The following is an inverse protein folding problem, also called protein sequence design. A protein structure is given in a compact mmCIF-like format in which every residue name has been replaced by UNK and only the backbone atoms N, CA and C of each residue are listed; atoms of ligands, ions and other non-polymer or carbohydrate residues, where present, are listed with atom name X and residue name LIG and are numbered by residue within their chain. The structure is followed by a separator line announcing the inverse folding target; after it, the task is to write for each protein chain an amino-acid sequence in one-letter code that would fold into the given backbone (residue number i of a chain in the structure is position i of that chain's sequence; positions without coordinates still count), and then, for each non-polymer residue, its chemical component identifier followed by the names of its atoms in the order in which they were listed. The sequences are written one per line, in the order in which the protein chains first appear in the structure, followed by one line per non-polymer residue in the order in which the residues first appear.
data_IF_604048948533
#
_entry.id   IF_604048948533
#
_cell.length_a   1.000
_cell.length_b   1.000
_cell.length_c   1.000
_cell.angle_alpha   90.00
_cell.angle_beta   90.00
_cell.angle_gamma   90.00
#
_symmetry.space_group_name_H-M   'P 1'
#
loop_
_entity.id
_entity.type
_entity.pdbx_description
1 polymer ?
#
# COMPACT_ATOMS: atom_id res chain seq x y z
N UNK A 1 -15.65 10.82 -35.24
CA UNK A 1 -17.00 10.52 -35.26
C UNK A 1 -16.91 9.58 -35.58
N UNK A 2 -17.17 8.01 -34.54
CA UNK A 2 -17.29 6.88 -34.17
C UNK A 2 -17.44 6.23 -32.07
N UNK A 3 -18.88 7.03 -32.24
CA UNK A 3 -19.51 7.18 -30.72
C UNK A 3 -19.65 5.41 -30.60
N UNK A 4 -19.06 3.96 -30.14
CA UNK A 4 -18.96 3.22 -29.82
C UNK A 4 -19.76 3.18 -28.96
N UNK A 5 -21.49 2.82 -29.05
CA UNK A 5 -22.41 2.56 -28.65
C UNK A 5 -22.54 1.12 -27.36
N UNK A 6 -22.07 2.10 -26.08
CA UNK A 6 -22.42 1.01 -24.84
C UNK A 6 -23.36 0.13 -25.12
N UNK A 7 -23.08 -0.82 -25.28
CA UNK A 7 -23.96 -2.53 -25.15
C UNK A 7 -24.14 -2.24 -23.70
N UNK A 8 -25.71 -1.85 -23.62
CA UNK A 8 -26.20 -2.27 -22.16
C UNK A 8 -26.16 -4.05 -22.23
N UNK A 9 -25.97 -4.00 -20.77
CA UNK A 9 -26.22 -5.51 -20.21
C UNK A 9 -24.97 -6.52 -19.92
N UNK A 10 -24.00 -6.12 -19.64
CA UNK A 10 -22.94 -7.14 -18.87
C UNK A 10 -22.61 -6.72 -17.56
N UNK A 11 -23.17 -7.44 -16.50
CA UNK A 11 -23.40 -7.07 -15.16
C UNK A 11 -21.65 -7.47 -14.92
N UNK A 12 -21.25 -6.19 -14.76
CA UNK A 12 -19.97 -5.81 -14.30
C UNK A 12 -19.41 -6.81 -12.95
N UNK A 13 -18.99 -8.05 -12.95
CA UNK A 13 -18.34 -8.79 -11.74
C UNK A 13 -17.11 -8.40 -11.12
N UNK A 14 -18.01 -8.02 -10.27
CA UNK A 14 -16.94 -7.17 -8.62
C UNK A 14 -17.14 -8.27 -7.71
N UNK A 15 -15.51 -7.83 -7.46
CA UNK A 15 -14.95 -9.30 -6.04
C UNK A 15 -14.22 -8.28 -5.05
N UNK A 16 -14.58 -7.84 -3.95
CA UNK A 16 -13.93 -7.30 -2.86
C UNK A 16 -14.04 -8.38 -1.97
N UNK A 17 -12.60 -8.41 -1.21
CA UNK A 17 -12.02 -8.87 -0.45
C UNK A 17 -12.09 -8.19 0.76
N UNK A 18 -12.10 -8.68 2.27
CA UNK A 18 -11.71 -8.14 3.41
C UNK A 18 -10.08 -7.57 3.62
N UNK A 19 -9.80 -6.10 4.26
CA UNK A 19 -8.70 -5.64 3.80
C UNK A 19 -7.94 -6.19 5.37
N UNK A 20 -6.49 -6.62 4.87
CA UNK A 20 -5.53 -7.13 5.26
C UNK A 20 -5.69 -6.56 7.50
N UNK A 21 -5.84 -7.20 7.92
CA UNK A 21 -6.49 -6.80 9.48
C UNK A 21 -5.63 -7.69 10.55
N UNK A 22 -5.32 -7.30 11.87
CA UNK A 22 -4.58 -8.02 12.68
C UNK A 22 -6.15 -8.99 13.27
N UNK A 23 -5.90 -10.59 12.76
CA UNK A 23 -6.99 -10.91 13.25
C UNK A 23 -6.23 -12.42 13.93
N UNK A 24 -7.12 -12.94 15.21
CA UNK A 24 -7.12 -13.57 16.32
C UNK A 24 -7.58 -15.16 15.04
N UNK A 25 -6.87 -15.06 13.41
CA UNK A 25 -7.33 -16.50 13.20
C UNK A 25 -7.72 -16.10 11.88
N UNK A 26 -7.54 -17.20 10.92
CA UNK A 26 -8.16 -17.67 9.39
C UNK A 26 -8.18 -16.81 8.15
N UNK A 27 -8.61 -15.65 8.13
CA UNK A 27 -8.98 -15.19 6.83
C UNK A 27 -7.31 -14.93 5.37
N UNK A 28 -6.16 -14.78 5.98
CA UNK A 28 -5.30 -15.05 5.10
C UNK A 28 -4.73 -16.24 4.71
N UNK A 29 -5.17 -17.43 6.02
CA UNK A 29 -5.62 -19.12 5.53
C UNK A 29 -6.40 -19.71 4.93
N UNK A 30 -7.27 -18.91 4.58
CA UNK A 30 -8.57 -19.61 3.83
C UNK A 30 -8.12 -19.60 2.43
N UNK A 31 -7.33 -19.03 1.67
CA UNK A 31 -7.02 -19.37 -0.02
C UNK A 31 -5.59 -19.80 0.02
N UNK A 32 -4.88 -20.37 1.12
CA UNK A 32 -3.34 -20.69 0.77
C UNK A 32 -3.02 -22.00 0.20
N UNK A 33 -2.50 -21.86 -0.72
CA UNK A 33 -2.35 -23.64 -1.25
C UNK A 33 -1.13 -24.27 -0.25
N UNK A 34 -1.41 -25.77 -0.61
CA UNK A 34 -0.71 -26.44 0.38
C UNK A 34 0.96 -26.71 0.12
N UNK A 35 1.18 -27.06 0.43
CA UNK A 35 3.42 -26.62 0.09
C UNK A 35 3.73 -25.54 -0.26
N UNK A 36 2.95 -24.91 0.45
CA UNK A 36 3.39 -23.12 -0.19
C UNK A 36 5.36 -23.13 -0.09
N UNK A 37 5.89 -23.42 0.58
CA UNK A 37 7.65 -23.27 0.93
C UNK A 37 8.47 -23.63 -0.79
N UNK A 38 7.63 -25.45 -0.29
CA UNK A 38 8.28 -25.99 -1.65
C UNK A 38 7.72 -25.44 -3.06
N UNK A 39 6.85 -24.63 -3.21
CA UNK A 39 6.07 -24.13 -4.58
C UNK A 39 7.30 -22.85 -4.70
N UNK A 40 7.22 -21.37 -3.62
CA UNK A 40 7.76 -20.63 -3.74
C UNK A 40 9.90 -21.45 -4.08
N UNK A 41 10.29 -22.13 -3.32
CA UNK A 41 11.63 -22.65 -3.85
C UNK A 41 11.77 -23.15 -5.28
N UNK A 42 10.98 -23.84 -6.06
CA UNK A 42 10.70 -24.08 -7.15
C UNK A 42 10.34 -23.33 -8.13
N UNK A 43 9.62 -22.15 -7.83
CA UNK A 43 10.16 -20.87 -8.09
C UNK A 43 11.17 -20.00 -8.75
N UNK A 44 11.65 -20.00 -7.90
CA UNK A 44 13.03 -19.44 -7.59
C UNK A 44 14.39 -20.21 -8.04
N UNK A 45 14.47 -21.81 -8.36
CA UNK A 45 14.88 -22.44 -8.78
C UNK A 45 15.93 -21.81 -9.78
N UNK A 46 15.48 -21.13 -10.98
CA UNK A 46 16.60 -20.98 -11.56
C UNK A 46 16.83 -19.53 -11.71
N UNK A 47 16.65 -19.32 -10.94
CA UNK A 47 16.61 -17.20 -10.53
C UNK A 47 18.07 -17.35 -9.59
N UNK A 48 18.97 -16.41 -10.62
CA UNK A 48 20.16 -15.93 -9.86
C UNK A 48 20.01 -14.69 -8.20
N UNK A 49 20.54 -15.31 -7.84
CA UNK A 49 20.80 -14.25 -6.52
C UNK A 49 21.44 -13.30 -6.85
N UNK A 50 20.58 -11.75 -6.49
CA UNK A 50 21.01 -10.11 -7.31
C UNK A 50 19.82 -10.14 -8.88
N UNK A 51 19.13 -11.00 -9.12
CA UNK A 51 18.23 -10.89 -10.13
C UNK A 51 16.96 -9.58 -9.46
N UNK A 52 16.80 -8.69 -10.27
CA UNK A 52 15.57 -8.14 -10.68
C UNK A 52 14.40 -8.90 -11.22
N UNK A 53 13.11 -8.71 -10.08
CA UNK A 53 11.95 -9.60 -10.16
C UNK A 53 11.12 -8.82 -10.87
N UNK A 54 10.87 -7.81 -11.42
CA UNK A 54 10.15 -6.38 -11.90
C UNK A 54 9.54 -7.05 -12.94
N UNK A 55 10.09 -8.25 -13.91
CA UNK A 55 9.08 -8.71 -14.85
C UNK A 55 8.74 -10.52 -14.69
N UNK A 56 9.09 -10.61 -13.39
CA UNK A 56 8.77 -11.93 -12.82
C UNK A 56 6.97 -12.37 -12.65
N UNK A 57 6.80 -13.47 -13.26
CA UNK A 57 5.35 -13.77 -13.10
C UNK A 57 4.92 -14.55 -11.89
N UNK A 58 4.32 -13.86 -11.19
CA UNK A 58 3.37 -14.99 -9.69
C UNK A 58 2.23 -15.43 -10.31
N UNK A 59 2.44 -16.77 -9.99
CA UNK A 59 1.40 -17.77 -10.07
C UNK A 59 -0.01 -17.47 -9.28
N UNK A 60 -0.90 -17.83 -9.45
CA UNK A 60 -2.01 -17.47 -8.58
C UNK A 60 -2.51 -18.20 -7.16
N UNK A 61 -1.58 -19.49 -7.23
CA UNK A 61 -1.80 -20.09 -5.88
C UNK A 61 -0.81 -19.33 -4.83
N UNK A 62 0.09 -18.39 -5.47
CA UNK A 62 0.92 -17.18 -4.67
C UNK A 62 0.12 -15.84 -4.37
N UNK A 63 -0.92 -15.49 -4.54
CA UNK A 63 -1.62 -14.28 -4.90
C UNK A 63 -2.79 -14.63 -3.99
N UNK A 64 -2.83 -13.07 -3.36
CA UNK A 64 -3.99 -13.09 -2.33
C UNK A 64 -5.26 -12.44 -3.95
N UNK A 65 -6.38 -12.44 -3.84
CA UNK A 65 -7.47 -11.59 -4.58
C UNK A 65 -7.43 -10.58 -4.18
N UNK A 66 -6.55 -9.81 -4.23
CA UNK A 66 -6.33 -7.90 -4.15
C UNK A 66 -5.16 -7.54 -5.31
N UNK A 67 -5.26 -6.27 -5.80
CA UNK A 67 -4.53 -5.52 -6.38
C UNK A 67 -3.64 -4.90 -5.88
N UNK A 68 -2.41 -4.60 -5.92
CA UNK A 68 -1.32 -3.42 -5.19
C UNK A 68 -2.24 -2.51 -4.84
N UNK A 69 -2.82 -2.08 -5.53
CA UNK A 69 -3.72 -0.49 -5.56
C UNK A 69 -4.45 -0.84 -4.64
N UNK A 70 -5.15 -1.17 -4.27
CA UNK A 70 -6.87 -2.18 -2.90
C UNK A 70 -5.43 -2.01 -2.36
N UNK A 71 -4.16 -2.63 -2.13
CA UNK A 71 -3.47 -2.44 -0.89
C UNK A 71 -3.20 -1.29 0.03
N UNK A 72 -2.66 -0.32 -1.32
CA UNK A 72 -2.18 0.54 -0.87
C UNK A 72 -3.00 1.73 -0.46
N UNK A 73 -4.66 1.40 -1.18
CA UNK A 73 -5.83 2.35 -0.90
C UNK A 73 -6.34 1.87 0.87
N UNK A 74 -6.20 0.65 0.72
CA UNK A 74 -6.84 -0.31 2.03
C UNK A 74 -5.92 0.51 3.49
N UNK A 75 -4.28 0.68 3.38
CA UNK A 75 -3.85 1.07 4.10
C UNK A 75 -3.92 2.68 4.48
N UNK A 76 -4.84 3.20 3.94
CA UNK A 76 -5.17 4.43 4.52
C UNK A 76 -6.53 4.67 4.91
N UNK A 77 -7.51 4.10 4.20
CA UNK A 77 -8.96 4.42 4.52
C UNK A 77 -9.59 2.93 5.65
N UNK A 78 -9.20 1.66 5.58
CA UNK A 78 -9.56 0.77 6.42
C UNK A 78 -8.96 0.92 7.56
N UNK A 79 -9.66 1.51 8.40
CA UNK A 79 -9.43 1.57 9.93
C UNK A 79 -10.56 2.21 10.64
N UNK A 80 -10.28 1.28 12.21
CA UNK A 80 -11.80 1.20 12.95
C UNK A 80 -11.41 2.81 13.86
N UNK A 81 -10.49 3.23 13.90
CA UNK A 81 -10.17 5.10 14.23
C UNK A 81 -9.93 5.87 13.08
N UNK A 82 -10.57 7.03 13.27
CA UNK A 82 -9.86 8.01 11.92
C UNK A 82 -8.75 8.81 12.08
N UNK A 83 -7.79 8.21 12.47
CA UNK A 83 -6.54 8.33 12.56
C UNK A 83 -5.84 9.91 11.82
N UNK A 84 -6.62 10.07 10.43
CA UNK A 84 -6.15 11.18 9.75
C UNK A 84 -6.52 12.39 10.15
N UNK A 85 -8.03 12.21 10.72
CA UNK A 85 -8.80 13.63 11.55
C UNK A 85 -7.69 14.03 12.79
N UNK A 86 -7.31 12.61 13.74
CA UNK A 86 -6.22 13.06 14.81
C UNK A 86 -5.24 13.60 14.33
N UNK A 87 -4.50 13.70 12.88
CA UNK A 87 -3.22 14.57 12.88
C UNK A 87 -3.62 15.55 12.63
N UNK A 88 -5.30 16.16 11.96
CA UNK A 88 -5.53 17.55 12.11
C UNK A 88 -5.55 18.18 13.10
N UNK A 89 -6.69 17.13 14.28
CA UNK A 89 -6.97 17.91 15.73
C UNK A 89 -6.03 18.10 17.01
N UNK A 90 -3.97 17.83 16.91
CA UNK A 90 -3.77 18.32 17.50
C UNK A 90 -3.38 19.84 17.65
N UNK A 91 -3.38 19.82 19.03
CA UNK A 91 -3.32 21.51 19.57
C UNK A 91 -2.20 22.44 18.98
N UNK A 92 -0.77 21.59 19.15
CA UNK A 92 0.38 22.08 19.16
C UNK A 92 0.92 21.64 17.42
N UNK A 93 1.90 22.08 17.19
CA UNK A 93 2.88 21.29 15.74
C UNK A 93 3.33 19.98 16.52
N UNK A 94 3.93 19.85 17.62
CA UNK A 94 4.39 18.47 18.23
C UNK A 94 3.18 17.50 18.13
N UNK A 95 2.51 17.79 19.11
CA UNK A 95 1.02 16.97 19.23
C UNK A 95 0.84 16.14 17.99
N UNK A 96 0.79 17.41 16.68
CA UNK A 96 0.30 17.30 15.39
C UNK A 96 1.22 15.69 14.60
N UNK A 97 2.86 16.51 14.95
CA UNK A 97 3.53 15.33 14.41
C UNK A 97 3.63 14.60 14.89
N UNK A 98 3.25 14.31 16.45
CA UNK A 98 3.18 12.77 17.13
C UNK A 98 1.97 11.78 16.11
N UNK A 99 0.88 12.55 16.29
CA UNK A 99 -0.48 12.18 15.64
C UNK A 99 0.33 11.23 14.12
N UNK A 100 0.68 12.63 13.14
CA UNK A 100 1.02 12.02 11.95
C UNK A 100 2.14 10.78 11.93
N UNK A 101 2.78 10.72 13.17
CA UNK A 101 3.65 9.67 13.33
C UNK A 101 2.96 8.30 13.49
N UNK A 102 2.00 8.48 14.44
CA UNK A 102 0.96 7.31 14.95
C UNK A 102 0.37 7.21 13.26
N UNK A 103 0.24 7.80 12.78
CA UNK A 103 -0.94 7.87 11.39
C UNK A 103 -0.09 6.66 10.73
N UNK A 104 1.56 6.94 10.73
CA UNK A 104 2.10 6.46 9.48
C UNK A 104 2.58 4.92 10.09
N UNK A 105 2.85 4.64 10.93
CA UNK A 105 2.60 3.56 11.56
C UNK A 105 1.57 2.77 11.18
N UNK A 106 0.55 3.51 11.53
CA UNK A 106 -0.92 2.46 11.49
C UNK A 106 -1.02 2.02 9.63
N UNK A 107 -0.46 2.54 8.82
CA UNK A 107 -0.88 2.34 7.10
C UNK A 107 0.44 1.06 7.49
N UNK A 108 1.22 0.61 8.29
CA UNK A 108 2.19 -0.99 8.53
C UNK A 108 0.95 -1.87 8.24
N UNK A 109 0.68 -3.11 7.76
CA UNK A 109 -0.70 -3.75 7.30
C UNK A 109 0.25 -5.27 7.58
N UNK A 110 -0.40 -6.34 8.28
CA UNK A 110 -0.11 -7.86 8.74
C UNK A 110 0.52 -8.65 7.22
N UNK A 111 1.65 -8.70 7.00
CA UNK A 111 1.77 -9.48 5.90
C UNK A 111 1.87 -11.12 5.91
N UNK A 112 1.59 -11.68 4.69
CA UNK A 112 1.05 -12.86 4.85
C UNK A 112 2.63 -13.32 3.88
N UNK A 113 3.37 -14.38 4.76
CA UNK A 113 4.68 -15.07 4.13
C UNK A 113 4.11 -16.15 2.38
N UNK A 114 4.77 -15.47 1.69
CA UNK A 114 4.79 -16.10 0.35
C UNK A 114 3.16 -15.72 -0.45
N UNK A 115 2.30 -15.09 -0.05
CA UNK A 115 1.42 -14.54 -0.79
C UNK A 115 1.83 -12.85 -0.99
N UNK A 116 1.33 -12.56 -2.09
CA UNK A 116 1.78 -11.60 -2.65
C UNK A 116 0.38 -10.59 -3.98
N UNK A 117 -0.28 -9.51 -3.50
CA UNK A 117 -1.55 -8.94 -4.45
C UNK A 117 -1.19 -8.84 -5.81
N UNK A 118 -1.74 -8.76 -6.60
CA UNK A 118 -2.13 -8.60 -8.04
C UNK A 118 -1.19 -7.57 -8.53
N UNK A 119 0.16 -7.58 -9.44
CA UNK A 119 0.73 -6.90 -9.72
C UNK A 119 -0.15 -5.82 -11.02
N UNK A 120 -0.43 -4.48 -10.52
CA UNK A 120 -1.64 -4.02 -11.22
C UNK A 120 -1.66 -3.56 -12.81
N UNK A 121 -2.37 -3.76 -14.21
CA UNK A 121 -2.15 -3.34 -15.38
C UNK A 121 -2.10 -1.89 -15.67
N UNK A 122 -1.36 -1.80 -16.70
CA UNK A 122 -1.48 -0.58 -16.65
C UNK A 122 -2.99 0.45 -16.97
N UNK A 123 -2.69 1.48 -16.18
CA UNK A 123 -4.37 2.10 -16.15
C UNK A 123 -5.38 1.51 -15.30
N UNK A 124 -4.78 0.09 -14.67
CA UNK A 124 -5.83 0.00 -13.47
C UNK A 124 -6.02 1.53 -12.43
N UNK A 125 -6.93 1.46 -12.23
CA UNK A 125 -7.67 2.18 -10.76
C UNK A 125 -8.14 1.52 -9.89
N UNK A 126 -7.90 2.70 -8.49
CA UNK A 126 -9.04 1.72 -7.68
C UNK A 126 -9.13 3.46 -6.94
N UNK A 127 -10.45 3.32 -6.58
CA UNK A 127 -11.73 4.33 -5.93
C UNK A 127 -12.67 3.76 -5.32
N UNK A 128 -12.12 4.80 -3.40
CA UNK A 128 -12.95 4.17 -2.48
C UNK A 128 -13.17 5.37 -1.64
N UNK A 129 -13.97 5.67 -1.05
CA UNK A 129 -14.21 6.51 0.18
C UNK A 129 -14.55 6.15 1.73
N UNK A 130 -14.43 6.64 2.51
CA UNK A 130 -14.46 6.07 3.92
C UNK A 130 -14.79 7.58 4.50
N UNK A 131 -16.19 7.85 4.96
CA UNK A 131 -16.50 8.67 5.52
C UNK A 131 -16.78 10.19 4.49
N UNK A 132 -15.95 11.07 4.62
CA UNK A 132 -15.72 12.10 4.28
C UNK A 132 -13.89 11.95 3.45
N UNK A 133 -13.38 11.16 3.54
CA UNK A 133 -12.22 11.04 2.65
C UNK A 133 -12.43 10.10 1.10
N UNK A 134 -12.03 10.75 0.80
CA UNK A 134 -11.77 10.30 -0.86
C UNK A 134 -10.81 9.65 -1.25
N UNK A 135 -10.28 8.19 -1.74
CA UNK A 135 -9.23 7.89 -2.48
C UNK A 135 -9.01 7.49 -3.99
N UNK A 136 -8.47 7.90 -4.87
CA UNK A 136 -8.12 7.51 -6.24
C UNK A 136 -6.85 6.81 -6.46
N UNK A 137 -6.56 6.25 -6.67
CA UNK A 137 -5.35 5.14 -6.65
C UNK A 137 -4.95 5.20 -8.64
N UNK A 138 -4.22 5.44 -9.52
CA UNK A 138 -3.68 4.70 -10.77
C UNK A 138 -2.59 4.21 -11.02
N UNK A 139 -2.47 3.07 -11.83
CA UNK A 139 -0.67 2.48 -11.80
C UNK A 139 -0.44 2.95 -13.40
N UNK A 140 0.11 4.19 -13.26
CA UNK A 140 0.66 4.63 -14.20
C UNK A 140 1.87 4.58 -15.14
N UNK A 141 2.58 3.39 -14.61
CA UNK A 141 3.44 2.79 -14.97
C UNK A 141 3.47 1.27 -14.79
N UNK A 142 4.07 0.41 -16.38
CA UNK A 142 4.28 -0.86 -15.31
C UNK A 142 5.73 -1.53 -15.54
N UNK A 143 6.14 -0.44 -16.38
CA UNK A 143 8.07 -0.76 -16.67
C UNK A 143 8.43 0.39 -16.78
N UNK A 144 9.07 0.56 -15.60
CA UNK A 144 8.97 -0.04 -14.17
C UNK A 144 7.78 -0.29 -13.44
N UNK A 145 7.30 -0.72 -12.08
CA UNK A 145 5.83 -0.40 -11.91
C UNK A 145 5.86 0.82 -10.76
N UNK A 146 5.19 1.59 -11.40
CA UNK A 146 4.45 2.89 -10.59
C UNK A 146 3.24 3.11 -10.19
N UNK A 147 2.85 3.61 -8.91
CA UNK A 147 1.49 3.79 -8.74
C UNK A 147 1.37 5.08 -8.07
N UNK A 148 0.23 5.74 -8.16
CA UNK A 148 -0.14 7.46 -7.94
C UNK A 148 -1.42 6.77 -7.12
N UNK A 149 -1.40 7.66 -5.69
CA UNK A 149 -2.41 7.83 -5.03
C UNK A 149 -2.77 9.02 -5.07
N UNK A 150 -3.86 9.55 -4.50
CA UNK A 150 -4.58 11.16 -4.22
C UNK A 150 -5.77 10.98 -3.32
N UNK A 151 -5.88 11.67 -2.57
CA UNK A 151 -6.26 11.05 -1.11
C UNK A 151 -6.87 12.59 -0.60
N UNK A 152 -8.74 13.01 -0.81
CA UNK A 152 -8.90 14.31 -0.29
C UNK A 152 -9.96 14.30 0.66
N UNK A 153 -9.96 14.66 1.61
CA UNK A 153 -11.31 15.21 3.01
C UNK A 153 -11.49 17.05 2.34
N UNK A 154 -12.41 16.80 2.00
CA UNK A 154 -12.75 18.45 2.07
C UNK A 154 -13.41 19.06 3.25
N UNK A 155 -13.98 17.94 4.13
CA UNK A 155 -14.74 18.62 4.99
C UNK A 155 -13.47 18.78 6.42
N UNK A 156 -12.25 18.20 6.45
CA UNK A 156 -11.03 18.26 6.95
C UNK A 156 -10.33 19.23 6.53
N UNK A 157 -10.30 19.31 5.62
CA UNK A 157 -9.24 20.14 4.52
C UNK A 157 -8.39 19.12 4.55
N UNK A 158 -8.06 17.82 4.33
CA UNK A 158 -6.76 17.36 3.99
C UNK A 158 -6.79 17.09 2.84
N UNK A 159 -5.00 17.06 1.99
CA UNK A 159 -4.78 16.34 1.22
C UNK A 159 -3.39 15.62 1.59
N UNK A 160 -3.35 14.07 0.28
CA UNK A 160 -2.70 13.25 0.65
C UNK A 160 -1.86 12.79 -0.79
N UNK A 161 -0.74 12.76 -1.22
CA UNK A 161 -0.35 12.50 -2.90
C UNK A 161 0.66 11.37 -2.06
N UNK A 162 0.52 9.97 -2.85
CA UNK A 162 1.59 9.39 -2.81
C UNK A 162 1.86 8.01 -4.17
N UNK A 163 3.34 8.72 -4.51
CA UNK A 163 3.88 8.21 -5.15
C UNK A 163 4.68 6.68 -5.24
N UNK A 164 4.74 5.62 -5.56
CA UNK A 164 5.65 4.60 -4.91
C UNK A 164 6.06 3.71 -6.87
N UNK A 165 6.76 2.99 -5.62
CA UNK A 165 7.85 2.21 -6.53
C UNK A 165 8.11 1.04 -6.37
N UNK A 166 7.55 -0.04 -5.73
CA UNK A 166 7.83 -1.42 -5.61
C UNK A 166 9.61 -1.90 -6.17
N UNK A 167 10.37 -2.03 -6.21
CA UNK A 167 11.34 -2.80 -6.71
C UNK A 167 12.08 -4.14 -6.22
N UNK A 168 11.20 -5.17 -7.11
CA UNK A 168 11.88 -6.59 -5.99
C UNK A 168 13.19 -7.21 -6.40
N UNK A 169 14.07 -7.33 -5.83
CA UNK A 169 15.06 -8.21 -5.72
C UNK A 169 15.14 -9.71 -4.98
N UNK A 170 15.52 -10.70 -5.71
CA UNK A 170 16.13 -11.99 -5.17
C UNK A 170 17.44 -11.98 -4.39
N UNK A 171 17.51 -12.96 -3.46
CA UNK A 171 19.27 -13.15 -2.70
C UNK A 171 19.01 -14.32 -2.67
N UNK A 172 18.72 -14.90 -2.99
CA UNK A 172 18.67 -16.63 -2.83
C UNK A 172 17.60 -17.47 -1.42
N UNK A 173 18.15 -16.45 -0.51
CA UNK A 173 17.26 -17.40 0.13
C UNK A 173 16.02 -16.20 1.05
N UNK A 174 16.20 -15.03 0.06
CA UNK A 174 15.02 -13.89 0.45
C UNK A 174 14.76 -13.26 -0.94
N UNK A 175 13.47 -12.22 -0.79
CA UNK A 175 13.18 -11.66 -1.65
C UNK A 175 13.12 -9.98 -0.53
N UNK A 176 13.74 -9.16 -0.82
CA UNK A 176 13.47 -7.98 -0.73
C UNK A 176 12.55 -7.34 -1.89
N UNK A 177 11.67 -6.23 -1.21
CA UNK A 177 11.09 -5.21 -2.09
C UNK A 177 11.61 -3.51 -1.46
N UNK A 178 12.26 -2.93 -2.06
CA UNK A 178 12.60 -1.24 -2.13
C UNK A 178 10.88 -0.78 -2.36
N UNK A 179 10.85 -0.25 -1.51
CA UNK A 179 9.29 0.16 -2.35
C UNK A 179 9.74 2.22 -2.04
N UNK A 180 10.25 2.72 -3.23
CA UNK A 180 10.77 3.82 -3.46
C UNK A 180 9.89 4.74 -3.41
N UNK A 181 9.55 6.01 -3.55
CA UNK A 181 8.49 7.29 -4.09
C UNK A 181 8.23 8.20 -2.64
N UNK A 182 7.50 8.81 -2.57
CA UNK A 182 7.33 10.11 -1.43
C UNK A 182 5.68 9.70 -1.49
N UNK A 183 5.81 10.30 0.24
CA UNK A 183 3.64 10.53 0.42
C UNK A 183 4.24 12.12 1.24
N UNK A 184 3.20 12.31 0.64
CA UNK A 184 2.73 13.71 1.03
C UNK A 184 1.72 14.04 1.53
N UNK A 185 1.58 14.33 3.24
CA UNK A 185 0.42 14.92 3.72
C UNK A 185 -0.23 16.07 4.12
N UNK A 186 -0.96 16.82 3.48
CA UNK A 186 -1.20 18.56 3.82
C UNK A 186 -2.24 18.28 4.29
N UNK A 187 -1.78 19.23 5.71
CA UNK A 187 -2.70 19.79 6.54
C UNK A 187 -3.56 20.99 6.66
N UNK A 188 -3.88 21.75 5.62
CA UNK A 188 -4.27 23.01 4.83
C UNK A 188 -4.36 24.31 5.78
N UNK A 189 -5.51 23.48 7.09
CA UNK A 189 -5.74 24.13 8.16
C UNK A 189 -4.57 24.77 9.01
N UNK A 190 -3.50 23.98 8.91
CA UNK A 190 -2.22 24.20 9.32
C UNK A 190 -1.09 25.07 8.82
N UNK A 191 -1.32 25.09 7.79
CA UNK A 191 0.01 25.37 6.88
C UNK A 191 1.23 24.23 6.61
N UNK A 192 0.86 22.79 6.70
CA UNK A 192 1.83 22.06 7.65
C UNK A 192 1.53 21.44 5.84
N UNK A 193 2.90 20.56 5.86
CA UNK A 193 3.25 19.93 4.79
C UNK A 193 3.99 18.62 5.44
N UNK A 194 3.84 17.24 5.43
CA UNK A 194 4.31 16.06 5.87
C UNK A 194 4.77 15.13 4.94
N UNK A 195 6.20 15.06 4.80
CA UNK A 195 7.27 14.33 3.90
C UNK A 195 7.18 12.96 4.22
N UNK A 196 6.85 11.89 3.80
CA UNK A 196 7.66 11.00 4.07
C UNK A 196 7.93 9.96 3.34
N UNK A 197 8.93 8.59 3.57
CA UNK A 197 9.49 7.54 2.33
C UNK A 197 8.62 6.38 3.11
N UNK A 198 8.55 5.25 2.97
CA UNK A 198 8.10 3.64 2.96
C UNK A 198 9.43 2.84 3.53
N UNK A 199 9.11 1.79 4.38
CA UNK A 199 9.95 0.88 4.65
C UNK A 199 9.97 0.03 3.72
N UNK A 200 10.60 -1.18 3.57
CA UNK A 200 11.08 -2.07 2.48
C UNK A 200 10.32 -3.22 3.20
N UNK A 201 9.74 -4.17 2.28
CA UNK A 201 9.38 -5.48 2.48
C UNK A 201 10.32 -6.75 2.49
N UNK A 202 10.54 -7.40 3.33
CA UNK A 202 11.34 -8.45 3.48
C UNK A 202 10.51 -10.00 3.36
N UNK A 203 11.02 -10.67 2.85
CA UNK A 203 10.39 -12.28 2.49
C UNK A 203 11.43 -13.17 2.25
N UNK A 204 11.83 -14.25 3.88
CA UNK A 204 12.87 -14.86 3.68
C UNK A 204 12.43 -16.36 3.96
N UNK A 205 13.04 -17.27 3.35
CA UNK A 205 12.57 -18.31 2.75
C UNK A 205 12.97 -19.25 3.49
N UNK A 206 14.50 -19.03 3.81
CA UNK A 206 15.31 -19.96 5.08
C UNK A 206 16.47 -18.76 5.70
N UNK A 207 16.75 -19.45 6.77
CA UNK A 207 16.29 -20.70 7.24
C UNK A 207 14.53 -21.14 8.04
N UNK A 208 14.22 -19.90 8.01
CA UNK A 208 13.30 -19.90 8.77
C UNK A 208 12.19 -18.87 7.58
N UNK A 209 11.45 -19.02 7.14
CA UNK A 209 9.91 -18.20 6.93
C UNK A 209 9.13 -17.25 7.40
N UNK A 210 9.62 -15.96 6.65
CA UNK A 210 8.74 -14.95 7.55
C UNK A 210 8.61 -13.70 6.45
N UNK A 211 7.75 -12.59 6.86
CA UNK A 211 7.20 -11.64 5.97
C UNK A 211 7.56 -10.36 6.98
N UNK A 212 8.19 -9.80 6.44
CA UNK A 212 8.81 -8.40 7.66
C UNK A 212 8.46 -7.20 7.14
N UNK A 213 8.45 -5.90 7.71
CA UNK A 213 8.66 -4.75 7.34
C UNK A 213 10.37 -4.46 8.11
N UNK A 214 11.13 -4.10 6.86
CA UNK A 214 12.17 -3.58 7.40
C UNK A 214 12.89 -1.92 6.78
N UNK A 215 13.94 -1.41 7.21
CA UNK A 215 14.37 -0.33 7.15
C UNK A 215 14.05 0.57 7.78
N UNK A 216 14.14 2.18 7.02
CA UNK A 216 13.93 3.16 7.89
C UNK A 216 12.76 3.99 7.11
N UNK A 217 12.31 4.76 8.30
CA UNK A 217 11.06 5.55 7.97
C UNK A 217 11.57 6.72 8.73
N UNK A 218 11.13 7.75 7.17
CA UNK A 218 11.89 9.13 7.76
C UNK A 218 10.22 9.98 7.15
N UNK A 219 10.03 10.97 8.48
CA UNK A 219 8.68 11.74 8.00
C UNK A 219 9.53 13.28 8.76
N UNK A 220 9.07 14.33 8.01
CA UNK A 220 9.48 15.53 8.12
C UNK A 220 8.89 16.18 7.70
N UNK A 221 8.30 17.45 8.10
CA UNK A 221 7.96 18.58 8.12
C UNK A 221 8.65 20.14 8.42
N UNK A 222 8.78 20.63 7.18
CA UNK A 222 9.92 21.36 6.94
C UNK A 222 9.17 23.06 7.43
N UNK A 223 7.80 22.82 7.59
CA UNK A 223 6.97 24.35 8.14
C UNK A 223 6.79 24.30 9.58
N UNK A 224 7.28 23.29 10.35
CA UNK A 224 7.50 23.05 11.52
C UNK A 224 8.79 22.53 12.17
N UNK A 225 10.00 22.43 11.15
CA UNK A 225 11.31 21.58 11.80
C UNK A 225 10.88 20.84 12.52
N UNK A 226 10.26 19.72 12.27
CA UNK A 226 9.91 19.01 13.04
C UNK A 226 10.53 17.19 12.19
N UNK A 227 11.12 16.46 12.83
CA UNK A 227 11.71 15.18 12.08
C UNK A 227 11.49 14.12 12.52
N UNK A 228 11.07 13.00 11.93
CA UNK A 228 11.28 11.59 13.27
C UNK A 228 12.21 10.28 12.34
N UNK A 229 12.92 9.94 12.53
CA UNK A 229 13.24 8.71 12.29
C UNK A 229 13.12 7.72 13.00
N UNK A 230 12.49 6.50 12.37
CA UNK A 230 12.12 5.38 13.13
C UNK A 230 12.59 4.03 12.25
N UNK A 231 12.82 3.25 12.80
CA UNK A 231 13.62 1.77 12.19
C UNK A 231 12.46 1.09 12.55
N UNK A 232 11.98 0.08 11.37
CA UNK A 232 11.68 -1.71 11.44
C UNK A 232 12.54 -2.40 11.60
N UNK A 233 12.50 -2.99 12.77
CA UNK A 233 13.42 -4.22 12.79
C UNK A 233 12.53 -5.91 12.90
N UNK A 234 13.07 -6.23 11.96
CA UNK A 234 12.44 -7.74 11.87
C UNK A 234 13.41 -8.78 12.59
N UNK A 235 12.88 -10.07 12.22
CA UNK A 235 13.65 -11.11 13.36
C UNK A 235 15.21 -10.80 13.17
N UNK A 236 15.68 -11.21 14.06
CA UNK A 236 17.18 -11.77 14.04
C UNK A 236 17.49 -12.77 13.46
N UNK A 237 18.66 -12.72 12.53
CA UNK A 237 19.26 -14.30 11.81
C UNK A 237 19.44 -15.83 12.01
N UNK A 238 19.10 -15.84 13.14
CA UNK A 238 19.13 -16.84 13.80
C UNK A 238 18.20 -17.13 15.06
N UNK A 239 16.52 -16.00 14.72
CA UNK A 239 15.36 -16.79 15.19
C UNK A 239 15.82 -16.51 17.29
N UNK A 240 16.63 -16.15 17.50
CA UNK A 240 16.94 -15.92 18.74
C UNK A 240 17.23 -14.40 19.68
N UNK A 241 16.61 -13.90 19.90
CA UNK A 241 16.67 -12.93 20.76
C UNK A 241 16.03 -11.35 20.24
N UNK A 242 15.22 -11.18 19.26
CA UNK A 242 14.77 -9.96 18.93
C UNK A 242 13.64 -9.88 18.97
N UNK A 243 12.36 -8.67 19.33
CA UNK A 243 11.44 -8.42 19.19
C UNK A 243 10.88 -8.19 17.76
N UNK A 244 10.02 -9.21 17.34
CA UNK A 244 9.39 -9.27 15.82
C UNK A 244 8.40 -8.01 15.92
N UNK A 245 9.11 -7.46 14.48
CA UNK A 245 7.55 -6.66 14.01
C UNK A 245 8.10 -4.92 15.29
N UNK A 246 9.40 -4.84 15.53
CA UNK A 246 9.74 -3.90 16.58
C UNK A 246 9.83 -2.80 16.26
N UNK A 247 8.94 -1.27 16.30
CA UNK A 247 9.92 -0.02 15.59
C UNK A 247 10.19 0.80 16.61
N UNK A 248 11.53 1.41 16.03
CA UNK A 248 11.79 2.46 17.00
C UNK A 248 12.43 3.45 16.63
N UNK A 249 12.47 4.96 17.40
CA UNK A 249 13.23 5.80 16.78
C UNK A 249 12.94 6.94 17.41
N UNK A 250 13.05 8.15 17.18
CA UNK A 250 13.25 9.65 18.04
C UNK A 250 12.65 10.87 17.32
N UNK A 251 12.10 11.48 17.41
CA UNK A 251 11.41 12.77 17.38
C UNK A 251 12.54 14.08 17.58
N UNK A 252 12.58 14.44 16.41
CA UNK A 252 14.10 15.51 16.29
C UNK A 252 13.21 16.93 15.85
N UNK A 253 13.77 17.72 16.93
CA UNK A 253 14.41 19.15 16.14
C UNK A 253 15.06 19.05 15.06
N UNK A 254 14.88 19.76 13.57
CA UNK A 254 15.69 19.09 12.32
C UNK A 254 16.91 20.46 12.78
N UNK A 255 16.52 21.36 13.07
CA UNK A 255 17.13 22.80 13.28
C UNK A 255 18.48 22.76 13.95
N UNK A 256 18.05 22.01 15.21
CA UNK A 256 19.24 21.90 16.14
C UNK A 256 19.54 20.44 16.05
N UNK A 257 19.03 19.61 15.60
CA UNK A 257 19.10 18.03 15.80
C UNK A 257 18.75 17.55 17.20
N UNK A 258 17.98 18.40 17.82
CA UNK A 258 17.99 17.97 19.35
C UNK A 258 17.20 16.93 19.24
N UNK A 259 16.92 15.49 20.44
CA UNK A 259 16.08 14.48 20.56
C UNK A 259 15.36 15.01 21.55
N UNK A 260 13.59 15.37 20.86
CA UNK A 260 12.34 15.78 21.59
C UNK A 260 11.95 14.41 22.21
N UNK A 261 11.56 13.44 21.19
CA UNK A 261 11.14 12.17 22.06
C UNK A 261 11.63 11.06 21.39
N UNK A 262 11.40 10.16 21.94
CA UNK A 262 11.57 8.52 21.26
C UNK A 262 10.29 7.69 21.41
N UNK A 263 10.76 6.89 20.46
CA UNK A 263 9.69 6.22 19.77
C UNK A 263 9.77 4.76 20.41
N UNK A 264 8.88 3.47 20.92
CA UNK A 264 9.13 2.21 20.82
C UNK A 264 7.92 1.77 21.09
N UNK A 265 7.88 0.47 20.14
CA UNK A 265 6.96 -0.35 20.51
C UNK A 265 6.85 -1.56 19.13
N UNK A 266 5.52 -2.01 19.21
CA UNK A 266 5.57 -3.24 18.14
C UNK A 266 4.73 -2.79 17.40
N UNK A 267 4.34 -2.35 15.85
CA UNK A 267 3.58 -1.75 14.98
C UNK A 267 2.39 -2.33 15.06
N UNK A 268 2.59 -3.89 15.29
CA UNK A 268 1.29 -4.78 15.66
C UNK A 268 0.85 -4.77 16.59
N UNK A 269 1.21 -4.58 17.39
CA UNK A 269 0.84 -4.30 19.12
C UNK A 269 0.45 -2.72 20.04
N UNK A 270 1.42 -2.22 20.34
CA UNK A 270 1.41 -0.90 20.68
C UNK A 270 2.65 -0.11 20.53
N UNK A 271 2.71 1.62 20.41
CA UNK A 271 3.55 1.66 19.88
C UNK A 271 3.47 3.02 21.10
N UNK A 272 4.66 3.60 22.00
CA UNK A 272 4.53 5.03 23.01
C UNK A 272 5.29 5.55 22.25
N UNK A 273 5.70 6.81 22.50
CA UNK A 273 6.15 7.73 22.87
C UNK A 273 6.61 8.28 23.97
N UNK A 274 7.77 8.66 24.29
CA UNK A 274 7.97 9.30 25.83
C UNK A 274 9.39 10.38 25.41
N UNK A 275 9.03 11.45 25.73
CA UNK A 275 9.20 13.04 26.18
C UNK A 275 10.65 12.80 27.01
N UNK A 276 11.67 13.35 26.10
CA UNK A 276 12.98 13.84 26.88
C UNK A 276 12.90 14.83 27.94
N UNK A 277 12.43 15.35 28.01
CA UNK A 277 12.34 16.75 28.80
C UNK A 277 11.86 16.41 29.81
N UNK A 278 10.55 15.75 30.09
CA UNK A 278 9.57 15.32 30.96
C UNK A 278 9.53 13.85 31.08
N UNK A 279 10.26 12.89 31.07
CA UNK A 279 10.25 11.90 31.19
C UNK A 279 9.07 10.83 30.68
N UNK A 280 7.90 11.94 30.36
CA UNK A 280 6.33 11.58 30.32
C UNK A 280 6.54 10.39 29.16
N UNK A 281 5.67 8.97 29.08
CA UNK A 281 5.13 8.16 28.40
C UNK A 281 4.01 8.09 28.04
N UNK A 282 3.59 7.99 26.68
CA UNK A 282 1.94 8.12 26.22
C UNK A 282 2.22 6.99 24.67
N UNK A 283 1.25 6.34 25.03
CA UNK A 283 0.45 5.33 23.77
C UNK A 283 -0.10 6.34 22.24
N UNK A 284 0.76 6.01 21.80
CA UNK A 284 0.00 7.11 20.31
C UNK A 284 -0.32 5.83 19.52
N UNK A 285 0.02 5.07 19.58
CA UNK A 285 -0.90 3.73 18.73
C UNK A 285 -1.26 2.49 19.42
N UNK A 286 -2.43 1.92 18.81
CA UNK A 286 -2.66 0.34 19.34
C UNK A 286 -3.40 0.20 17.95
N UNK A 287 -2.83 -1.00 17.65
CA UNK A 287 -3.06 -2.13 16.37
C UNK A 287 -4.26 -2.64 16.48
N UNK A 288 -4.66 -3.10 17.81
CA UNK A 288 -6.21 -3.92 18.45
C UNK A 288 -6.87 -2.96 17.73
N UNK A 289 -7.05 -1.38 18.05
CA UNK A 289 -8.10 -1.13 18.19
C UNK A 289 -8.72 -0.09 16.69
N UNK A 290 -7.29 0.05 15.88
CA UNK A 290 -7.25 0.44 14.89
C UNK A 290 -7.60 -0.63 13.54
N UNK A 291 -6.62 -1.77 13.63
CA UNK A 291 -6.29 -2.57 12.55
C UNK A 291 -7.44 -3.79 12.78
N UNK A 292 -8.06 -3.76 13.54
CA UNK A 292 -9.00 -5.37 14.17
C UNK A 292 -9.59 -5.94 13.04
N UNK A 293 -9.97 -6.67 12.49
CA UNK A 293 -11.42 -7.20 12.37
C UNK A 293 -11.76 -6.04 11.45
N UNK A 294 -11.29 -5.40 10.29
CA UNK A 294 -11.81 -4.52 9.60
C UNK A 294 -12.32 -5.41 8.41
N UNK A 295 -13.64 -4.32 8.15
CA UNK A 295 -15.02 -5.10 7.50
C UNK A 295 -14.78 -4.54 5.63
N UNK A 296 -15.01 -5.62 5.08
CA UNK A 296 -14.88 -5.72 3.44
C UNK A 296 -15.79 -4.41 2.94
N UNK A 297 -15.29 -3.54 2.17
CA UNK A 297 -15.85 -2.66 1.34
C UNK A 297 -16.66 -2.63 0.79
N UNK A 298 -17.95 -1.94 0.26
CA UNK A 298 -19.41 -2.43 -0.52
C UNK A 298 -19.63 -1.45 -1.20
N UNK A 299 -20.11 -2.07 -3.01
CA UNK A 299 -19.95 -0.87 -3.87
C UNK A 299 -21.99 -0.32 -3.49
N UNK A 300 -21.71 0.77 -3.50
CA UNK A 300 -22.98 1.58 -3.36
C UNK A 300 -23.56 1.97 -4.42
N UNK A 301 -23.07 2.10 -5.45
CA UNK A 301 -23.49 2.60 -6.74
C UNK A 301 -22.45 1.79 -7.82
N UNK A 302 -23.31 0.27 -8.74
CA UNK A 302 -22.50 -0.20 -9.42
C UNK A 302 -22.36 0.07 -10.90
N UNK A 303 -23.14 1.69 -11.10
CA UNK A 303 -22.84 1.59 -12.80
C UNK A 303 -21.82 2.71 -11.94
N UNK A 304 -21.61 3.74 -11.50
CA UNK A 304 -20.37 4.11 -11.32
C UNK A 304 -19.08 3.57 -11.11
N UNK A 305 -18.91 2.42 -11.15
CA UNK A 305 -17.65 1.74 -11.21
C UNK A 305 -17.01 1.11 -12.40
N UNK A 306 -16.05 1.78 -12.34
CA UNK A 306 -14.99 2.20 -13.69
C UNK A 306 -14.63 0.77 -14.23
N UNK A 307 -14.41 0.46 -15.76
CA UNK A 307 -14.07 -0.40 -15.83
C UNK A 307 -12.55 -1.09 -15.82
N UNK A 308 -11.89 0.43 -15.22
CA UNK A 308 -10.59 -0.07 -14.82
C UNK A 308 -10.35 -0.41 -13.24
N UNK A 309 -11.39 -0.17 -12.55
CA UNK A 309 -11.18 -0.92 -11.11
C UNK A 309 -10.42 -1.98 -11.16
N UNK A 310 -9.97 -1.96 -9.70
CA UNK A 310 -9.44 -3.24 -9.51
C UNK A 310 -10.21 -4.55 -9.62
N UNK A 311 -10.85 -3.94 -8.43
CA UNK A 311 -11.78 -4.87 -7.87
C UNK A 311 -12.82 -5.85 -9.46
N UNK A 312 -12.88 -5.04 -10.39
CA UNK A 312 -13.73 -5.29 -11.82
C UNK A 312 -12.30 -6.29 -12.33
N UNK A 313 -11.02 -5.32 -12.78
CA UNK A 313 -9.84 -5.91 -13.51
C UNK A 313 -9.63 -7.59 -13.04
N UNK A 314 -9.63 -7.63 -11.61
CA UNK A 314 -9.43 -8.63 -10.95
C UNK A 314 -10.24 -9.84 -11.20
N UNK A 315 -12.13 -9.17 -11.07
CA UNK A 315 -12.67 -9.95 -10.37
C UNK A 315 -12.89 -11.32 -10.39
N UNK A 316 -12.52 -12.10 -11.98
CA UNK A 316 -12.50 -13.60 -11.89
C UNK A 316 -11.32 -14.15 -11.59
N UNK A 317 -10.17 -13.50 -11.78
CA UNK A 317 -8.86 -14.35 -10.69
C UNK A 317 -9.44 -14.38 -9.45
N UNK A 318 -9.75 -13.29 -8.71
CA UNK A 318 -10.17 -13.30 -7.74
C UNK A 318 -11.62 -14.60 -7.20
N UNK A 319 -12.22 -14.69 -7.97
CA UNK A 319 -13.13 -15.79 -7.76
C UNK A 319 -12.68 -16.64 -7.46
N UNK A 320 -11.82 -17.41 -8.90
CA UNK A 320 -11.27 -18.46 -9.00
C UNK A 320 -10.00 -19.05 -7.66
N UNK A 321 -9.54 -17.88 -7.17
CA UNK A 321 -8.19 -18.42 -5.68
C UNK A 321 -9.79 -18.76 -4.92
N UNK A 322 -10.59 -17.52 -4.62
CA UNK A 322 -11.52 -17.37 -3.67
C UNK A 322 -12.00 -18.81 -3.66
N UNK A 323 -12.88 -19.56 -4.67
CA UNK A 323 -13.36 -20.99 -4.43
C UNK A 323 -12.16 -22.10 -4.91
N UNK A 324 -11.12 -21.45 -4.42
CA UNK A 324 -9.49 -23.08 -4.93
C UNK A 324 -9.88 -23.61 -6.10
N UNK A 325 -10.45 -22.78 -7.43
CA UNK A 325 -10.54 -23.27 -8.65
C UNK A 325 -8.93 -22.47 -9.02
N UNK A 326 -7.71 -23.15 -8.75
CA UNK A 326 -6.94 -22.99 -9.43
C UNK A 326 -6.40 -22.43 -10.98
N UNK A 327 -7.41 -23.85 -11.73
CA UNK A 327 -7.33 -23.83 -13.06
C UNK A 327 -7.94 -22.43 -13.53
N UNK A 328 -9.01 -22.21 -13.27
CA UNK A 328 -9.88 -21.37 -13.44
C UNK A 328 -9.14 -19.43 -13.64
N UNK A 329 -8.55 -19.41 -12.14
CA UNK A 329 -7.35 -18.42 -11.74
C UNK A 329 -6.37 -17.97 -12.62
N UNK A 330 -5.65 -19.38 -12.95
CA UNK A 330 -4.65 -19.25 -14.30
C UNK A 330 -5.02 -18.66 -15.47
N UNK A 331 -6.46 -19.32 -16.11
CA UNK A 331 -6.51 -19.20 -17.23
C UNK A 331 -7.24 -17.68 -16.98
N UNK A 332 -8.02 -17.45 -16.44
CA UNK A 332 -8.75 -15.78 -16.30
C UNK A 332 -7.31 -15.02 -16.58
N UNK A 333 -6.11 -15.16 -15.22
CA UNK A 333 -4.86 -14.19 -14.93
C UNK A 333 -4.28 -14.19 -16.01
N UNK A 334 -4.03 -15.57 -17.07
CA UNK A 334 -3.35 -15.19 -18.46
C UNK A 334 -3.89 -14.25 -19.14
N UNK A 335 -5.41 -14.56 -19.47
CA UNK A 335 -6.00 -13.32 -20.64
C UNK A 335 -6.04 -12.21 -19.96
N UNK A 336 -5.80 -11.79 -18.97
CA UNK A 336 -6.20 -10.62 -18.71
C UNK A 336 -4.13 -9.70 -18.55
N UNK A 337 -3.57 -10.63 -18.62
CA UNK A 337 -1.64 -10.43 -19.00
C UNK A 337 -2.09 -10.47 -20.31
N UNK A 338 -1.89 -11.33 -21.29
CA UNK A 338 -2.01 -11.06 -22.67
C UNK A 338 -2.66 -10.23 -23.06
N UNK A 339 -3.82 -9.46 -22.87
CA UNK A 339 -4.57 -8.41 -23.77
C UNK A 339 -3.66 -7.23 -23.08
N UNK A 340 -3.06 -7.31 -22.05
CA UNK A 340 -2.11 -6.51 -21.45
C UNK A 340 -0.83 -6.33 -22.47
N UNK A 341 -0.53 -7.04 -22.80
CA UNK A 341 0.54 -7.36 -23.50
C UNK A 341 0.63 -6.89 -24.87
N UNK A 342 -0.50 -7.68 -25.72
CA UNK A 342 -1.21 -7.09 -27.03
C UNK A 342 -1.15 -5.33 -27.47
N UNK A 343 -2.27 -4.91 -25.88
CA UNK A 343 -2.07 -3.35 -26.38
C UNK A 343 -0.98 -2.59 -26.05
N UNK A 344 -0.08 -3.29 -25.06
CA UNK A 344 1.34 -2.68 -25.12
C UNK A 344 2.55 -2.69 -26.66
N UNK A 345 1.98 -3.74 -27.39
CA UNK A 345 2.45 -3.85 -28.13
C UNK A 345 1.88 -3.18 -29.49
N UNK A 346 0.05 -3.06 -29.40
CA UNK A 346 -0.64 -1.90 -30.48
C UNK A 346 -0.05 -0.39 -30.02
N UNK A 347 0.19 0.11 -29.19
CA UNK A 347 0.97 1.17 -28.72
C UNK A 347 2.33 1.59 -29.01
N UNK A 348 2.76 0.46 -28.65
CA UNK A 348 4.32 0.23 -29.60
C UNK A 348 4.28 0.58 -31.03
N UNK A 349 3.79 -0.03 -31.60
CA UNK A 349 3.30 -0.11 -33.55
C UNK A 349 2.76 0.85 -33.71
N UNK A 350 1.96 2.03 -32.96
CA UNK A 350 1.71 3.15 -33.42
C UNK A 350 2.68 4.50 -33.22
N UNK A 351 3.39 3.61 -32.25
CA UNK A 351 4.04 4.55 -31.58
C UNK A 351 3.76 5.88 -30.77
N UNK A 352 2.65 5.20 -30.42
CA UNK A 352 1.41 6.42 -29.16
C UNK A 352 2.57 6.15 -27.48
N UNK A 353 1.95 6.78 -26.88
CA UNK A 353 3.06 6.37 -25.06
C UNK A 353 1.69 6.87 -24.60
N UNK A 354 1.67 5.56 -23.61
CA UNK A 354 0.65 6.03 -22.83
C UNK A 354 0.39 7.05 -22.08
N UNK A 355 -0.35 7.73 -21.66
CA UNK A 355 -0.64 8.70 -20.52
C UNK A 355 -1.56 8.17 -19.44
N UNK A 356 -1.23 8.24 -17.86
CA UNK A 356 -2.32 8.56 -17.41
C UNK A 356 -3.37 8.94 -17.34
N UNK A 357 -4.90 8.55 -16.69
CA UNK A 357 -5.68 9.96 -16.45
C UNK A 357 -5.99 10.73 -15.67
N UNK A 358 -5.64 9.82 -14.82
CA UNK A 358 -5.98 11.09 -13.13
C UNK A 358 -4.49 11.73 -12.80
N UNK A 359 -3.33 11.57 -13.66
CA UNK A 359 -2.01 12.07 -13.01
C UNK A 359 -1.29 12.23 -13.87
N UNK A 360 -0.18 13.57 -13.78
CA UNK A 360 0.74 13.83 -14.72
C UNK A 360 1.90 13.30 -13.81
N UNK A 361 3.08 13.10 -14.84
CA UNK A 361 4.07 12.89 -13.83
C UNK A 361 5.38 13.05 -14.59
N UNK A 362 6.55 13.65 -13.58
CA UNK A 362 7.72 13.77 -14.19
C UNK A 362 9.13 13.23 -13.40
N UNK A 363 10.18 13.12 -13.99
CA UNK A 363 11.08 12.98 -13.10
C UNK A 363 12.47 14.23 -13.01
N UNK A 364 12.72 13.68 -11.14
CA UNK A 364 13.52 15.00 -10.72
C UNK A 364 15.22 14.57 -11.25
N UNK A 365 15.69 15.25 -11.25
CA UNK A 365 16.96 15.47 -11.64
C UNK A 365 17.92 14.04 -11.99
N UNK A 366 17.56 13.27 -10.51
CA UNK A 366 17.73 12.36 -9.86
C UNK A 366 16.93 10.93 -10.43
N UNK A 367 16.50 11.18 -11.21
CA UNK A 367 15.24 10.38 -11.86
C UNK A 367 13.93 9.68 -11.18
N UNK A 368 13.61 10.51 -9.86
CA UNK A 368 12.92 9.72 -8.84
C UNK A 368 11.79 10.42 -9.62
N UNK A 369 10.32 9.32 -9.49
CA UNK A 369 8.72 9.57 -9.77
C UNK A 369 8.14 10.98 -8.78
N UNK A 370 7.61 12.19 -9.78
CA UNK A 370 6.92 13.00 -9.19
C UNK A 370 5.76 12.56 -9.79
N UNK A 371 4.43 12.09 -9.18
CA UNK A 371 3.28 12.42 -9.27
C UNK A 371 2.29 13.55 -9.00
N UNK A 372 1.67 13.97 -9.93
CA UNK A 372 0.96 15.15 -9.26
C UNK A 372 -0.86 14.77 -9.64
N UNK A 373 -1.60 14.88 -9.28
CA UNK A 373 -2.81 14.85 -9.54
C UNK A 373 -3.60 15.89 -10.42
N UNK A 374 -4.28 15.40 -12.07
CA UNK A 374 -4.56 16.41 -12.43
C UNK A 374 -6.10 17.15 -12.48
N UNK A 375 -6.94 16.59 -10.92
CA UNK A 375 -7.60 17.54 -10.16
C UNK A 375 -7.15 17.35 -9.33
N UNK A 376 -7.82 18.65 -8.55
CA UNK A 376 -7.64 19.05 -7.19
C UNK A 376 -8.09 18.71 -6.00
N UNK A 377 -9.62 17.52 -6.23
CA UNK A 377 -10.09 16.98 -4.94
C UNK A 377 -10.47 15.77 -5.59
N UNK A 378 -10.24 14.75 -5.27
CA UNK A 378 -11.42 13.41 -5.40
C UNK A 378 -12.65 13.28 -5.19
N UNK A 379 -13.77 12.84 -6.03
CA UNK A 379 -14.79 12.53 -6.08
C UNK A 379 -15.18 12.04 -5.01
N UNK A 380 -16.43 11.52 -4.60
CA UNK A 380 -17.13 10.68 -3.63
C UNK A 380 -17.42 9.30 -4.74
N UNK A 381 -16.70 8.68 -4.22
CA UNK A 381 -16.19 6.31 -4.59
C UNK A 381 -17.77 5.57 -4.46
N UNK A 382 -17.50 5.00 -5.94
CA UNK A 382 -18.84 4.04 -5.41
C UNK A 382 -18.42 3.34 -4.59
N UNK A 383 -17.08 2.36 -4.63
CA UNK A 383 -16.82 1.55 -3.14
C UNK A 383 -16.76 2.69 -2.07
N UNK A 384 -17.49 2.11 -0.92
CA UNK A 384 -17.40 2.49 0.54
C UNK A 384 -17.41 1.65 1.33
N UNK A 385 -16.34 1.85 2.67
CA UNK A 385 -16.30 1.22 3.71
C UNK A 385 -17.17 1.25 4.38
N UNK A 386 -18.30 0.17 5.03
CA UNK A 386 -19.01 0.22 5.71
C UNK A 386 -18.78 0.80 7.43
N UNK A 387 -19.39 1.89 7.82
CA UNK A 387 -19.85 2.08 9.05
C UNK A 387 -19.73 1.02 10.11
#
# INVERSE_FOLDING_TARGET
MGAGVDTEGEVRRITLTKPLSLEGGSDAADYRSPNLLKRILSLFKDIRPGSDLSHFKVSPQLNMPKSQLQCYGESVYCFNEDMLRKCNNGKNPIDRFVAVVAWNISTLRPLTFGIAPFNPILGETHHASAGSLNILLEQISHHPPVSALHATDEKENLEMIWCQLPKAKFYGTSVEVEVSGKRELRLANHRETYVMNSPNLMFKFLPTPAAEWSGSIRIACQDTGLEAELRCKGLSFFGFGGNARSIKGKILDSFSSKPLYEINGQWDRTVTVKSIESGKVEIIYNAKDNIWRLKTPTVQDLRSVLPSESAVVWSEVSQGIMSNDWEAAKRAKRVLEDKQREFAREMASRGETWAPKFFTYSHTKEGEWECTPIQKSVPPAPIVVPK
#
